data_IF_726668994715
#
_entry.id   IF_726668994715
#
_cell.length_a   1.000
_cell.length_b   1.000
_cell.length_c   1.000
_cell.angle_alpha   90.00
_cell.angle_beta   90.00
_cell.angle_gamma   90.00
#
_symmetry.space_group_name_H-M   'P 1'
#
loop_
_entity.id
_entity.type
_entity.pdbx_description
1 polymer ?
#
# COMPACT_ATOMS: atom_id res chain seq x y z
N UNK A 1 8.86 49.21 29.76
CA UNK A 1 8.93 47.63 29.07
C UNK A 1 8.06 46.93 30.24
N UNK A 2 8.69 46.79 31.34
CA UNK A 2 8.12 46.14 32.69
C UNK A 2 6.78 46.17 32.76
N UNK A 3 6.47 47.71 32.65
CA UNK A 3 4.68 48.62 33.55
C UNK A 3 3.93 48.23 32.39
N UNK A 4 4.66 48.07 31.04
CA UNK A 4 3.79 47.90 29.74
C UNK A 4 2.82 46.85 29.62
N UNK A 5 3.81 45.85 29.48
CA UNK A 5 3.08 44.34 29.77
C UNK A 5 2.08 44.29 31.16
N UNK A 6 2.34 44.32 31.96
CA UNK A 6 1.55 44.43 32.97
C UNK A 6 0.19 45.21 33.00
N UNK A 7 0.10 45.94 32.09
CA UNK A 7 -0.55 46.84 31.82
C UNK A 7 -1.67 45.62 30.98
N UNK A 8 -1.05 45.36 29.73
CA UNK A 8 -1.27 44.41 28.36
C UNK A 8 -2.10 42.93 29.36
N UNK A 9 -1.91 43.06 30.00
CA UNK A 9 -1.71 41.57 30.36
C UNK A 9 -3.22 41.92 31.28
N UNK A 10 -3.38 42.90 32.42
CA UNK A 10 -4.64 42.84 32.80
C UNK A 10 -5.80 43.51 32.21
N UNK A 11 -5.28 44.34 31.22
CA UNK A 11 -6.67 44.65 30.05
C UNK A 11 -7.22 43.05 29.20
N UNK A 12 -6.55 42.23 29.20
CA UNK A 12 -6.41 40.76 28.49
C UNK A 12 -7.37 39.67 29.60
N UNK A 13 -6.95 39.87 30.21
CA UNK A 13 -7.99 38.70 31.67
C UNK A 13 -9.20 39.51 31.66
N UNK A 14 -9.95 40.42 31.79
CA UNK A 14 -10.69 41.07 31.33
C UNK A 14 -11.83 41.10 30.77
N UNK A 15 -11.11 40.46 29.21
CA UNK A 15 -11.98 40.22 28.00
C UNK A 15 -11.93 38.44 28.20
N UNK A 16 -13.31 38.68 28.35
CA UNK A 16 -14.25 37.17 28.71
C UNK A 16 -13.70 36.39 27.38
N UNK A 17 -13.70 35.28 27.03
CA UNK A 17 -13.14 34.69 25.89
C UNK A 17 -14.33 34.45 25.14
N UNK A 18 -14.78 34.47 24.13
CA UNK A 18 -15.83 33.78 23.33
C UNK A 18 -16.11 32.24 23.72
N UNK A 19 -17.56 32.31 23.82
CA UNK A 19 -17.67 30.50 24.53
C UNK A 19 -17.60 29.17 22.97
N UNK A 20 -17.17 29.81 22.18
CA UNK A 20 -16.56 29.05 20.88
C UNK A 20 -15.56 29.11 20.37
N UNK A 21 -14.44 29.82 21.23
CA UNK A 21 -13.14 29.78 20.98
C UNK A 21 -12.37 28.47 21.08
N UNK A 22 -12.87 27.92 22.69
CA UNK A 22 -12.52 26.48 22.98
C UNK A 22 -12.86 25.47 21.62
N UNK A 23 -13.80 25.10 21.18
CA UNK A 23 -14.52 24.77 20.44
C UNK A 23 -14.08 24.72 18.52
N UNK A 24 -13.79 26.01 18.49
CA UNK A 24 -12.79 26.62 17.12
C UNK A 24 -11.01 25.80 17.45
N UNK A 25 -10.76 26.50 18.29
CA UNK A 25 -9.59 25.74 18.73
C UNK A 25 -9.07 23.84 18.70
N UNK A 26 -10.29 23.32 19.12
CA UNK A 26 -10.06 21.90 19.24
C UNK A 26 -10.79 21.38 17.97
N UNK A 27 -11.47 21.74 17.03
CA UNK A 27 -11.63 21.37 15.95
C UNK A 27 -10.62 21.98 14.86
N UNK A 28 -10.25 23.03 14.70
CA UNK A 28 -8.59 23.29 14.07
C UNK A 28 -7.25 22.35 14.64
N UNK A 29 -7.16 21.77 15.59
CA UNK A 29 -6.94 20.89 16.37
C UNK A 29 -6.76 19.43 15.61
N UNK A 30 -7.93 18.88 15.86
CA UNK A 30 -8.16 17.68 14.98
C UNK A 30 -8.49 17.81 13.12
N UNK A 31 -8.35 18.91 12.73
CA UNK A 31 -8.05 18.83 11.30
C UNK A 31 -6.51 18.31 11.01
N UNK A 32 -6.24 19.37 11.35
CA UNK A 32 -4.43 19.22 11.60
C UNK A 32 -4.14 17.77 11.36
N UNK A 33 -4.85 17.48 12.52
CA UNK A 33 -4.37 15.71 12.59
C UNK A 33 -4.48 14.85 11.95
N UNK A 34 -5.87 15.34 11.98
CA UNK A 34 -6.31 13.38 10.46
C UNK A 34 -5.46 14.46 9.12
N UNK A 35 -5.20 15.49 8.98
CA UNK A 35 -4.18 16.21 7.58
C UNK A 35 -3.19 15.50 7.41
N UNK A 36 -2.36 15.62 8.78
CA UNK A 36 -0.86 14.78 8.98
C UNK A 36 -0.93 13.21 9.03
N UNK A 37 -2.00 12.82 8.97
CA UNK A 37 -1.97 10.99 9.69
C UNK A 37 -2.30 10.98 7.81
N UNK A 38 -2.80 11.37 7.29
CA UNK A 38 -3.49 11.70 5.43
C UNK A 38 -1.80 11.31 4.68
N UNK A 39 -1.55 12.56 5.16
CA UNK A 39 -0.49 13.05 4.10
C UNK A 39 0.90 11.56 4.50
N UNK A 40 0.91 11.18 5.80
CA UNK A 40 1.84 10.01 6.27
C UNK A 40 1.77 9.10 5.52
N UNK A 41 -0.05 8.41 5.83
CA UNK A 41 -0.15 7.09 5.02
C UNK A 41 0.07 6.97 3.38
N UNK A 42 -0.57 8.41 2.66
CA UNK A 42 -0.41 9.02 1.82
C UNK A 42 1.14 8.52 1.26
N UNK A 43 2.36 8.95 1.72
CA UNK A 43 3.29 8.82 1.81
C UNK A 43 4.38 7.37 1.96
N UNK A 44 3.79 6.38 3.09
CA UNK A 44 3.95 5.24 3.05
C UNK A 44 3.24 4.77 1.58
N UNK A 45 2.15 5.14 1.10
CA UNK A 45 1.68 4.42 -0.12
C UNK A 45 2.56 4.30 -1.04
N UNK A 46 2.82 5.66 -1.79
CA UNK A 46 3.70 5.54 -2.61
C UNK A 46 5.49 5.04 -2.56
N UNK A 47 5.71 5.17 -1.19
CA UNK A 47 7.08 4.02 -1.53
C UNK A 47 6.75 2.38 -1.49
N UNK A 48 5.71 2.08 -0.56
CA UNK A 48 5.16 1.55 -1.07
C UNK A 48 4.76 0.30 -2.09
N UNK A 49 3.70 1.06 -2.92
CA UNK A 49 3.92 0.90 -3.96
C UNK A 49 4.62 0.69 -5.00
N UNK A 50 5.90 1.72 -5.11
CA UNK A 50 6.46 1.81 -5.92
C UNK A 50 7.90 1.05 -6.06
N UNK A 51 7.44 0.20 -4.72
CA UNK A 51 8.67 -0.73 -4.31
C UNK A 51 7.69 -1.44 -4.95
N UNK A 52 6.89 -2.21 -4.93
CA UNK A 52 6.04 -3.50 -5.08
C UNK A 52 5.92 -3.63 -6.58
N UNK A 53 5.76 -2.41 -6.98
CA UNK A 53 5.44 -2.25 -8.76
C UNK A 53 7.13 -2.72 -9.20
N UNK A 54 7.74 -1.79 -8.63
CA UNK A 54 9.61 -2.24 -9.20
C UNK A 54 9.81 -3.91 -9.15
N UNK A 55 9.80 -4.19 -7.74
CA UNK A 55 10.04 -5.52 -7.14
C UNK A 55 9.04 -6.67 -8.26
N UNK A 56 7.83 -6.53 -8.62
CA UNK A 56 7.23 -7.59 -9.49
C UNK A 56 7.54 -7.26 -10.94
N UNK A 57 8.21 -5.58 -11.56
CA UNK A 57 9.10 -5.93 -12.68
C UNK A 57 10.22 -6.99 -12.93
N UNK A 58 11.23 -6.79 -11.60
CA UNK A 58 12.26 -7.22 -11.73
C UNK A 58 12.18 -8.69 -11.20
N UNK A 59 11.46 -9.50 -10.76
CA UNK A 59 10.56 -10.49 -9.79
C UNK A 59 10.19 -11.32 -11.69
N UNK A 60 9.38 -10.44 -12.22
CA UNK A 60 8.86 -11.01 -13.66
C UNK A 60 10.14 -11.09 -15.20
N UNK A 61 11.01 -10.33 -14.79
CA UNK A 61 12.07 -10.66 -15.43
C UNK A 61 13.14 -12.13 -14.74
N UNK A 62 13.20 -12.04 -13.61
CA UNK A 62 14.08 -13.07 -13.14
C UNK A 62 13.14 -14.43 -13.46
N UNK A 63 11.99 -14.60 -13.28
CA UNK A 63 10.77 -16.08 -13.73
C UNK A 63 11.08 -16.11 -14.98
N UNK A 64 11.29 -15.29 -15.90
CA UNK A 64 11.03 -15.38 -17.26
C UNK A 64 12.72 -16.15 -17.66
N UNK A 65 13.90 -15.13 -17.30
CA UNK A 65 14.94 -16.13 -17.31
C UNK A 65 15.03 -17.46 -16.92
N UNK A 66 14.49 -17.76 -15.76
CA UNK A 66 14.48 -19.58 -14.89
C UNK A 66 13.93 -19.90 -15.40
N UNK A 67 12.57 -19.52 -16.12
CA UNK A 67 11.84 -20.81 -17.02
C UNK A 67 12.53 -21.07 -17.98
N UNK A 68 13.15 -20.29 -19.15
CA UNK A 68 13.95 -20.57 -20.24
C UNK A 68 15.19 -21.71 -19.54
N UNK A 69 15.90 -20.93 -18.75
CA UNK A 69 17.29 -22.08 -18.28
C UNK A 69 16.74 -23.57 -17.73
N UNK A 70 15.63 -23.71 -16.95
CA UNK A 70 15.12 -24.96 -16.65
C UNK A 70 14.07 -25.53 -18.17
N UNK A 71 13.91 -25.07 -18.95
CA UNK A 71 13.38 -26.00 -19.78
C UNK A 71 11.86 -26.03 -19.65
N UNK A 72 11.30 -24.79 -18.97
CA UNK A 72 10.08 -25.54 -18.36
C UNK A 72 9.16 -24.96 -19.74
N UNK A 73 9.24 -24.28 -20.31
CA UNK A 73 8.86 -24.11 -22.03
C UNK A 73 8.44 -24.98 -22.18
N UNK A 74 9.36 -26.06 -22.82
CA UNK A 74 9.42 -27.57 -23.50
C UNK A 74 9.19 -28.21 -22.84
N UNK A 75 8.93 -28.70 -21.83
CA UNK A 75 7.75 -29.44 -21.09
C UNK A 75 6.54 -29.23 -21.15
N UNK A 76 6.27 -27.92 -21.18
CA UNK A 76 4.97 -27.06 -21.23
C UNK A 76 4.30 -27.50 -22.46
N UNK A 77 5.19 -27.21 -23.76
CA UNK A 77 5.35 -27.78 -25.02
C UNK A 77 4.54 -29.06 -25.45
N UNK A 78 5.44 -30.06 -24.83
CA UNK A 78 5.26 -31.31 -24.71
C UNK A 78 3.82 -32.17 -24.83
N UNK A 79 3.10 -31.14 -23.79
CA UNK A 79 1.51 -31.43 -23.13
C UNK A 79 0.76 -30.72 -24.31
N UNK A 80 0.83 -30.66 -25.13
CA UNK A 80 -0.15 -30.56 -26.37
C UNK A 80 0.09 -31.15 -27.29
N UNK A 81 1.82 -31.54 -27.62
CA UNK A 81 2.25 -32.09 -28.75
C UNK A 81 1.56 -33.86 -28.93
N UNK A 82 2.53 -34.19 -27.00
CA UNK A 82 1.89 -35.53 -27.16
C UNK A 82 1.33 -36.06 -25.99
N UNK A 83 -0.01 -35.53 -25.78
CA UNK A 83 -1.20 -35.93 -24.73
C UNK A 83 -1.00 -37.07 -24.31
N UNK A 84 -1.18 -38.21 -25.20
CA UNK A 84 -1.27 -39.61 -24.87
C UNK A 84 -0.29 -40.18 -23.79
N UNK A 85 1.05 -39.61 -24.45
CA UNK A 85 2.57 -40.34 -23.70
C UNK A 85 2.36 -39.62 -22.24
N UNK A 86 1.75 -38.61 -22.21
CA UNK A 86 1.22 -37.31 -21.01
C UNK A 86 0.61 -38.60 -20.25
N UNK A 87 -0.72 -38.84 -20.95
CA UNK A 87 -1.95 -38.96 -19.83
C UNK A 87 -1.23 -40.20 -19.02
N UNK A 88 -0.40 -41.48 -19.85
CA UNK A 88 0.03 -42.48 -19.56
C UNK A 88 1.04 -42.34 -18.35
N UNK A 89 2.31 -41.07 -18.37
CA UNK A 89 3.10 -41.01 -17.67
C UNK A 89 2.44 -39.52 -16.47
N UNK A 90 1.31 -39.20 -15.82
CA UNK A 90 0.91 -37.66 -15.70
C UNK A 90 1.79 -37.56 -14.36
N UNK A 91 1.99 -38.54 -13.43
CA UNK A 91 2.49 -39.01 -12.17
C UNK A 91 3.97 -38.25 -12.44
N UNK A 92 5.08 -38.30 -13.69
CA UNK A 92 6.09 -38.32 -13.49
C UNK A 92 6.37 -36.88 -14.18
N UNK A 93 5.27 -36.61 -15.42
CA UNK A 93 5.61 -35.59 -16.07
C UNK A 93 4.94 -34.72 -14.83
N UNK A 94 4.59 -34.20 -14.25
CA UNK A 94 3.55 -33.18 -12.82
C UNK A 94 4.45 -33.07 -11.91
N UNK A 95 5.41 -34.23 -11.69
CA UNK A 95 6.55 -34.12 -10.92
C UNK A 95 8.01 -33.28 -11.64
N UNK A 96 8.16 -33.43 -12.93
CA UNK A 96 8.88 -32.83 -13.59
C UNK A 96 8.82 -31.27 -14.12
N UNK A 97 7.30 -30.86 -14.45
CA UNK A 97 6.68 -29.79 -14.64
C UNK A 97 6.83 -29.02 -13.30
N UNK A 98 6.75 -29.77 -11.97
CA UNK A 98 6.85 -28.87 -10.73
C UNK A 98 8.47 -28.66 -10.12
N UNK A 99 9.16 -29.29 -11.04
CA UNK A 99 10.56 -29.52 -10.45
C UNK A 99 11.00 -27.89 -11.53
N UNK A 100 11.14 -27.73 -12.37
CA UNK A 100 11.30 -26.54 -13.20
C UNK A 100 10.77 -25.06 -13.23
N UNK A 101 9.56 -25.14 -12.24
CA UNK A 101 8.73 -24.12 -11.81
C UNK A 101 9.98 -23.13 -10.82
N UNK A 102 10.34 -22.17 -10.91
CA UNK A 102 10.74 -20.89 -10.02
C UNK A 102 10.42 -20.95 -9.00
N UNK A 103 9.46 -21.85 -8.06
CA UNK A 103 8.57 -21.36 -6.64
C UNK A 103 8.98 -20.39 -6.31
N UNK A 104 10.26 -20.43 -5.35
CA UNK A 104 10.48 -19.30 -4.91
C UNK A 104 10.18 -18.04 -5.10
N UNK A 105 10.40 -17.71 -6.54
CA UNK A 105 10.06 -16.61 -7.62
C UNK A 105 8.62 -16.39 -7.91
N UNK A 106 7.87 -16.97 -7.67
CA UNK A 106 6.36 -17.19 -8.17
C UNK A 106 6.11 -16.85 -6.63
N UNK A 107 6.35 -17.54 -5.42
CA UNK A 107 5.96 -16.52 -4.24
C UNK A 107 5.83 -15.28 -3.68
N UNK A 108 7.90 -14.97 -4.15
CA UNK A 108 7.45 -13.68 -3.93
C UNK A 108 6.91 -12.82 -4.59
N UNK A 109 6.54 -12.92 -6.02
CA UNK A 109 5.79 -12.26 -6.78
C UNK A 109 4.45 -12.45 -6.00
N UNK A 110 3.77 -13.44 -6.09
CA UNK A 110 2.65 -13.07 -5.21
C UNK A 110 2.97 -12.29 -3.75
N UNK A 111 3.63 -12.43 -2.94
CA UNK A 111 3.98 -11.62 -1.41
C UNK A 111 4.28 -10.00 -2.33
N UNK A 112 5.03 -9.77 -3.25
CA UNK A 112 4.79 -8.13 -3.99
C UNK A 112 3.45 -7.97 -4.50
N UNK A 113 2.75 -8.71 -4.99
CA UNK A 113 1.12 -8.47 -5.21
C UNK A 113 0.06 -8.30 -3.99
N UNK A 114 0.83 -9.06 -3.39
CA UNK A 114 -0.34 -8.97 -1.59
C UNK A 114 -0.24 -7.44 -0.84
N UNK A 115 1.35 -7.21 -1.19
CA UNK A 115 1.46 -5.88 -0.34
C UNK A 115 1.39 -4.86 -1.22
N UNK A 116 1.11 -4.55 -2.70
CA UNK A 116 0.27 -3.76 -3.41
C UNK A 116 -0.98 -3.71 -3.06
N UNK A 117 -1.80 -4.66 -3.12
CA UNK A 117 -3.26 -4.92 -2.60
C UNK A 117 -3.67 -3.92 -1.23
N UNK A 118 -2.71 -4.44 0.04
CA UNK A 118 -2.92 -3.83 1.07
C UNK A 118 -2.48 -2.16 0.97
N UNK A 119 -1.35 -2.03 0.23
CA UNK A 119 -1.59 -0.37 -0.23
C UNK A 119 -2.49 0.06 -0.31
N UNK A 120 -3.23 -0.60 -1.90
CA UNK A 120 -4.59 0.09 -2.35
C UNK A 120 -5.14 0.36 -1.33
N UNK A 121 -5.69 -0.92 -0.57
CA UNK A 121 -6.89 -0.89 0.04
C UNK A 121 -6.69 0.53 1.56
N UNK A 122 -5.45 0.37 2.03
CA UNK A 122 -5.63 1.80 2.95
C UNK A 122 -5.74 3.10 2.09
N UNK A 123 -4.79 3.33 0.82
CA UNK A 123 -5.49 4.74 0.22
C UNK A 123 -6.73 5.27 -0.02
N UNK A 124 -7.49 3.73 -0.28
CA UNK A 124 -9.11 3.75 -0.35
C UNK A 124 -9.85 4.05 0.90
N UNK A 125 -9.10 3.91 2.14
CA UNK A 125 -9.93 3.67 2.90
C UNK A 125 -9.64 5.25 3.91
N UNK A 126 -8.53 6.11 3.55
CA UNK A 126 -8.55 7.28 3.74
C UNK A 126 -8.50 8.54 3.30
N UNK A 127 -8.81 8.31 1.55
CA UNK A 127 -9.76 8.70 0.49
C UNK A 127 -11.28 8.70 0.96
N UNK A 128 -11.90 7.67 1.73
CA UNK A 128 -12.74 7.79 2.13
C UNK A 128 -13.52 8.86 2.97
N UNK A 129 -12.42 8.62 4.36
CA UNK A 129 -12.66 9.52 5.34
C UNK A 129 -12.57 10.73 4.95
N UNK A 130 -11.73 11.09 4.05
CA UNK A 130 -12.08 12.38 3.09
C UNK A 130 -13.20 12.63 2.67
N UNK A 131 -13.77 12.28 2.49
CA UNK A 131 -15.50 12.28 1.48
C UNK A 131 -16.48 12.52 2.55
N UNK A 132 -16.28 12.35 3.52
CA UNK A 132 -17.54 12.08 5.05
C UNK A 132 -17.91 13.46 5.18
N UNK A 133 -19.07 13.56 5.22
CA UNK A 133 -19.55 15.32 5.19
C UNK A 133 -19.42 15.81 6.76
N UNK A 134 -18.47 15.33 7.02
CA UNK A 134 -18.51 15.91 8.91
C UNK A 134 -17.59 17.65 8.64
N UNK A 135 -17.33 17.77 7.36
CA UNK A 135 -16.91 19.46 7.14
C UNK A 135 -17.29 19.81 6.06
N UNK A 136 -18.47 19.70 6.41
CA UNK A 136 -19.60 20.65 5.71
C UNK A 136 -20.91 21.14 6.45
N UNK A 137 -20.61 21.18 7.99
CA UNK A 137 -21.46 22.41 8.99
C UNK A 137 -20.93 23.34 9.64
N UNK A 138 -20.64 24.38 8.64
CA UNK A 138 -20.62 25.87 9.28
C UNK A 138 -21.96 26.34 10.28
#
# INVERSE_FOLDING_TARGET
>A
MKNDLKELFKNILSIEPPNDLITKITLRIEEEKELRKIRRQFVIFIFSSAGSLGAIALIFYFVKLKMLETGFWQLLSLLFSDFKIILANWQNFSLALLETLPVPLIVSLLFCFLLFIISLKFLIKDIKILKSPVFHHS
#
